data_IF_557807308330
#
_entry.id   IF_557807308330
#
_cell.length_a   1.000
_cell.length_b   1.000
_cell.length_c   1.000
_cell.angle_alpha   90.00
_cell.angle_beta   90.00
_cell.angle_gamma   90.00
#
_symmetry.space_group_name_H-M   'P 1'
#
loop_
_entity.id
_entity.type
_entity.pdbx_description
1 polymer ?
#
# COMPACT_ATOMS: atom_id res chain seq x y z
N UNK A 1 15.92 12.07 -29.55
CA UNK A 1 16.96 11.71 -28.54
C UNK A 1 16.47 12.95 -27.75
N UNK A 2 15.51 13.58 -26.74
CA UNK A 2 14.65 14.21 -25.88
C UNK A 2 15.06 13.16 -24.49
N UNK A 3 16.10 13.63 -23.64
CA UNK A 3 16.30 14.04 -22.39
C UNK A 3 14.81 14.24 -21.33
N UNK A 4 14.01 12.96 -21.18
CA UNK A 4 13.51 12.82 -19.95
C UNK A 4 14.12 13.32 -18.65
N UNK A 5 13.86 14.76 -18.25
CA UNK A 5 14.44 14.43 -16.85
C UNK A 5 13.98 13.52 -15.69
N UNK A 6 14.72 13.13 -14.90
CA UNK A 6 14.78 12.53 -14.24
C UNK A 6 13.85 13.54 -12.73
N UNK A 7 11.97 13.11 -12.92
CA UNK A 7 11.49 13.89 -11.71
C UNK A 7 12.24 13.51 -10.31
N UNK A 8 12.88 14.43 -9.54
CA UNK A 8 13.43 14.46 -8.06
C UNK A 8 12.56 13.84 -7.39
N UNK A 9 12.42 12.71 -6.84
CA UNK A 9 11.67 12.49 -5.84
C UNK A 9 11.40 13.15 -4.26
N UNK A 10 11.18 14.46 -4.01
CA UNK A 10 10.93 15.21 -2.93
C UNK A 10 10.29 14.30 -1.54
N UNK A 11 10.81 13.86 -0.76
CA UNK A 11 10.16 13.21 0.33
C UNK A 11 9.16 14.05 0.94
N UNK A 12 7.64 13.64 0.11
CA UNK A 12 6.13 14.08 0.49
C UNK A 12 6.05 14.15 1.92
N UNK A 13 5.28 14.53 2.54
CA UNK A 13 4.96 14.36 4.08
C UNK A 13 4.17 13.44 4.16
N UNK A 14 3.64 12.57 3.34
CA UNK A 14 2.94 11.32 3.26
C UNK A 14 4.00 10.26 3.06
N UNK A 15 5.43 10.54 2.85
CA UNK A 15 6.67 9.51 3.26
C UNK A 15 6.82 9.53 4.93
N UNK A 16 6.88 10.59 4.82
CA UNK A 16 7.39 10.22 6.78
C UNK A 16 6.36 9.62 7.52
N UNK A 17 4.82 10.09 7.08
CA UNK A 17 3.97 9.63 7.89
C UNK A 17 3.78 7.84 7.50
N UNK A 18 3.76 7.18 6.56
CA UNK A 18 4.30 6.38 6.14
C UNK A 18 5.55 5.39 6.59
N UNK A 19 6.41 5.99 6.88
CA UNK A 19 7.58 5.08 8.37
C UNK A 19 6.88 5.53 9.53
N UNK A 20 6.18 6.42 9.78
CA UNK A 20 5.68 5.99 11.68
C UNK A 20 4.86 5.23 11.28
N UNK A 21 3.73 5.25 10.33
CA UNK A 21 3.27 3.94 10.07
C UNK A 21 3.29 2.66 10.14
N UNK A 22 4.23 2.29 9.22
CA UNK A 22 5.53 0.88 9.19
C UNK A 22 5.76 0.15 10.04
N UNK A 23 6.69 1.52 10.89
CA UNK A 23 6.89 1.40 12.03
C UNK A 23 6.66 0.79 12.98
N UNK A 24 5.00 1.40 13.30
CA UNK A 24 4.07 1.47 13.99
C UNK A 24 2.89 -0.65 14.46
N UNK A 25 3.33 -0.85 12.50
CA UNK A 25 3.04 -2.08 12.88
C UNK A 25 3.25 -3.01 13.23
N UNK A 26 4.74 -3.02 13.31
CA UNK A 26 5.57 -4.13 13.03
C UNK A 26 6.19 -4.02 15.27
N UNK A 27 5.48 -3.01 15.77
CA UNK A 27 5.56 -3.15 17.22
C UNK A 27 6.82 -2.08 17.78
N UNK A 28 7.81 -1.92 16.59
CA UNK A 28 8.51 -1.10 17.08
C UNK A 28 8.70 0.68 17.46
N UNK A 29 9.45 0.69 18.37
CA UNK A 29 9.92 2.14 18.89
C UNK A 29 10.69 2.60 18.15
N UNK A 30 10.41 3.72 17.77
CA UNK A 30 11.50 4.78 17.18
C UNK A 30 12.90 4.83 17.70
N UNK A 31 13.65 4.06 19.37
CA UNK A 31 14.69 3.40 19.16
C UNK A 31 15.31 2.54 18.61
N UNK A 32 14.28 1.27 18.38
CA UNK A 32 14.41 0.27 18.13
C UNK A 32 14.79 0.18 16.53
N UNK A 33 14.07 0.81 15.92
CA UNK A 33 13.64 1.37 14.73
C UNK A 33 15.68 2.19 14.42
N UNK A 34 16.10 3.13 15.13
CA UNK A 34 16.94 3.46 14.86
C UNK A 34 18.42 2.79 14.98
N UNK A 35 18.09 1.72 16.57
CA UNK A 35 18.75 0.73 16.39
C UNK A 35 19.28 -0.35 15.66
N UNK A 36 18.67 -0.66 14.75
CA UNK A 36 18.06 -1.26 13.58
C UNK A 36 19.19 -0.85 12.26
N UNK A 37 18.75 0.27 12.11
CA UNK A 37 19.51 1.42 11.03
C UNK A 37 20.89 1.75 11.21
N UNK A 38 21.49 1.60 12.52
CA UNK A 38 22.94 2.23 13.08
C UNK A 38 22.36 4.21 12.67
N UNK A 39 21.20 4.80 13.49
CA UNK A 39 21.13 5.61 13.61
C UNK A 39 20.47 6.24 14.57
N UNK A 40 20.67 7.68 14.95
CA UNK A 40 19.75 8.38 16.28
C UNK A 40 18.24 7.96 16.13
N UNK A 41 17.90 8.04 17.82
CA UNK A 41 16.47 7.89 17.75
C UNK A 41 16.23 9.48 17.40
N UNK A 42 16.83 10.36 17.34
CA UNK A 42 16.47 11.64 16.41
C UNK A 42 16.33 11.90 15.36
N UNK A 43 17.31 11.09 14.40
CA UNK A 43 17.05 10.96 13.25
C UNK A 43 15.91 10.40 12.58
N UNK A 44 15.33 9.28 13.73
CA UNK A 44 13.66 8.63 13.34
C UNK A 44 12.72 9.60 13.51
N UNK A 45 12.60 10.39 14.57
CA UNK A 45 11.84 11.49 14.67
C UNK A 45 11.72 12.42 13.75
N UNK A 46 13.00 13.22 13.34
CA UNK A 46 12.98 14.04 12.07
C UNK A 46 12.32 13.51 10.73
N UNK A 47 12.26 12.34 10.73
CA UNK A 47 11.89 11.50 9.78
C UNK A 47 10.82 11.55 9.50
N UNK A 48 10.07 11.28 10.79
CA UNK A 48 8.58 11.16 10.91
C UNK A 48 7.75 12.38 10.91
N UNK A 49 8.37 13.41 11.03
CA UNK A 49 8.08 14.77 11.71
C UNK A 49 8.07 16.20 10.06
N UNK A 50 9.06 15.27 9.31
CA UNK A 50 8.82 16.11 7.74
C UNK A 50 10.11 16.89 7.40
N UNK A 51 11.10 16.66 8.13
CA UNK A 51 12.76 16.96 7.95
C UNK A 51 13.75 16.09 7.04
N UNK A 52 13.24 15.83 5.88
CA UNK A 52 14.11 14.48 5.18
C UNK A 52 15.47 14.65 4.31
N UNK A 53 16.54 15.47 4.96
CA UNK A 53 18.08 15.73 4.18
C UNK A 53 18.69 14.34 4.13
N UNK A 54 18.43 13.45 5.13
CA UNK A 54 19.39 12.25 5.51
C UNK A 54 18.27 11.16 4.97
N UNK A 55 17.20 11.08 5.18
CA UNK A 55 15.96 9.57 4.85
C UNK A 55 17.00 8.91 3.61
N UNK A 56 16.97 9.72 2.16
CA UNK A 56 17.15 9.14 1.14
C UNK A 56 18.40 8.14 1.35
N UNK A 57 19.21 7.99 1.70
CA UNK A 57 20.35 6.67 2.20
C UNK A 57 19.62 5.45 2.51
N UNK A 58 18.52 6.12 3.39
CA UNK A 58 17.82 4.61 4.43
C UNK A 58 16.55 4.38 3.65
N UNK A 59 15.93 4.86 2.54
CA UNK A 59 14.81 4.25 1.82
C UNK A 59 15.20 3.14 1.58
N UNK A 60 16.11 2.62 1.01
CA UNK A 60 16.37 0.95 0.47
C UNK A 60 16.37 0.12 1.71
N UNK A 61 16.89 0.57 2.43
CA UNK A 61 17.22 -0.05 3.83
C UNK A 61 15.58 -0.34 4.57
N UNK A 62 14.84 0.63 5.02
CA UNK A 62 13.30 0.95 5.23
C UNK A 62 12.44 0.01 4.54
N UNK A 63 12.94 0.16 3.41
CA UNK A 63 11.55 -0.60 2.62
C UNK A 63 12.03 -2.04 2.71
N UNK A 64 13.27 -2.83 2.59
CA UNK A 64 13.57 -4.29 3.15
C UNK A 64 13.00 -4.24 4.15
N UNK A 65 13.72 -3.54 5.67
CA UNK A 65 13.15 -3.95 7.01
C UNK A 65 11.71 -3.90 7.10
N UNK A 66 10.67 -2.89 6.67
CA UNK A 66 9.28 -3.16 6.49
C UNK A 66 8.90 -4.16 5.68
N UNK A 67 9.46 -5.06 4.61
CA UNK A 67 8.55 -6.19 3.58
C UNK A 67 8.39 -5.31 2.72
N UNK A 68 8.53 -3.90 2.10
CA UNK A 68 7.96 -3.66 1.06
C UNK A 68 8.84 -3.40 -0.37
N UNK A 69 8.36 -2.90 -1.16
CA UNK A 69 9.41 -2.81 -2.32
C UNK A 69 9.52 -1.45 -2.40
N UNK A 70 10.49 -0.80 -2.49
CA UNK A 70 11.04 0.76 -2.49
C UNK A 70 10.11 1.27 -3.23
N UNK A 71 9.91 0.73 -4.69
CA UNK A 71 8.77 2.17 -5.23
C UNK A 71 7.26 2.34 -4.43
N UNK A 72 6.82 0.95 -3.83
CA UNK A 72 5.78 0.71 -2.46
C UNK A 72 5.82 1.90 -1.35
N UNK A 73 7.46 1.61 -0.80
CA UNK A 73 7.42 2.68 0.34
C UNK A 73 7.64 4.26 -0.14
N UNK A 74 8.53 4.54 -1.47
CA UNK A 74 7.84 5.95 -1.65
C UNK A 74 6.59 6.52 -2.52
N UNK A 75 5.99 5.66 -3.36
CA UNK A 75 4.14 5.86 -3.83
C UNK A 75 3.22 5.47 -2.69
N UNK A 76 3.56 4.89 -2.09
CA UNK A 76 2.16 4.14 -1.20
C UNK A 76 1.39 3.36 -2.03
N UNK A 77 1.44 3.02 -3.02
CA UNK A 77 0.58 2.29 -4.36
C UNK A 77 1.13 1.27 -3.95
N UNK A 78 0.38 0.30 -3.58
CA UNK A 78 0.51 -1.23 -3.76
C UNK A 78 -0.12 -1.73 -5.46
N UNK A 79 0.88 -2.15 -6.23
CA UNK A 79 0.61 -2.49 -7.38
C UNK A 79 0.37 -3.63 -7.22
N UNK A 80 -0.88 -4.16 -6.77
CA UNK A 80 -1.44 -5.33 -6.65
C UNK A 80 -1.62 -5.73 -7.86
N UNK A 81 -0.71 -6.82 -8.43
CA UNK A 81 -0.71 -7.18 -9.31
C UNK A 81 -1.73 -8.29 -9.38
N UNK A 82 -3.44 -7.38 -9.71
CA UNK A 82 -4.56 -8.07 -10.63
C UNK A 82 -3.97 -8.58 -11.60
N UNK A 83 -4.39 -10.09 -11.90
CA UNK A 83 -3.73 -11.03 -12.56
C UNK A 83 -4.41 -10.09 -13.95
N UNK A 84 -3.38 -9.37 -14.68
CA UNK A 84 -4.42 -8.99 -15.97
C UNK A 84 -4.98 -10.23 -17.22
N UNK A 85 -4.97 -11.71 -16.73
CA UNK A 85 -5.42 -12.45 -16.99
C UNK A 85 -6.77 -13.05 -16.57
N UNK A 86 -8.20 -12.49 -16.60
CA UNK A 86 -8.98 -13.61 -15.57
C UNK A 86 -9.24 -14.74 -16.23
N UNK A 87 -9.79 -14.98 -14.77
CA UNK A 87 -9.95 -16.98 -14.86
C UNK A 87 -11.63 -16.87 -15.84
N UNK A 88 -12.03 -18.21 -17.11
CA UNK A 88 -12.69 -17.98 -17.84
C UNK A 88 -14.06 -17.78 -17.18
N UNK A 89 -14.27 -17.64 -15.74
CA UNK A 89 -15.53 -17.73 -14.98
C UNK A 89 -15.42 -15.96 -14.54
N UNK A 90 -14.56 -15.18 -14.34
CA UNK A 90 -14.08 -13.74 -14.41
C UNK A 90 -14.89 -13.78 -15.35
N UNK A 91 -14.32 -13.91 -16.92
CA UNK A 91 -14.44 -13.10 -18.09
C UNK A 91 -16.11 -13.90 -18.28
N UNK A 92 -16.69 -14.04 -17.85
CA UNK A 92 -18.14 -14.66 -18.49
C UNK A 92 -18.64 -13.33 -17.59
N UNK A 93 -18.53 -13.77 -15.99
CA UNK A 93 -19.25 -12.52 -15.40
C UNK A 93 -18.93 -11.31 -15.61
N UNK A 94 -17.92 -10.90 -16.32
CA UNK A 94 -17.72 -9.44 -16.85
C UNK A 94 -18.51 -9.34 -18.22
N UNK A 95 -18.50 -10.14 -18.71
CA UNK A 95 -19.18 -10.67 -20.05
C UNK A 95 -20.97 -9.91 -20.08
N UNK A 96 -21.47 -10.84 -19.30
CA UNK A 96 -23.24 -10.67 -18.84
C UNK A 96 -23.04 -9.29 -18.05
N UNK A 97 -22.55 -9.21 -17.20
CA UNK A 97 -22.27 -7.54 -16.29
C UNK A 97 -22.15 -6.51 -17.26
N UNK A 98 -21.77 -6.57 -18.31
CA UNK A 98 -21.33 -5.46 -19.52
C UNK A 98 -22.73 -5.42 -20.02
N UNK A 99 -23.19 -6.89 -20.98
CA UNK A 99 -24.71 -6.36 -21.02
C UNK A 99 -26.00 -6.35 -20.66
N UNK A 100 -25.63 -6.10 -18.81
CA UNK A 100 -26.97 -5.42 -18.26
C UNK A 100 -27.30 -3.96 -18.52
N UNK A 101 -28.13 -3.59 -18.62
CA UNK A 101 -28.90 -2.20 -18.00
C UNK A 101 -28.29 -1.51 -16.98
N UNK A 102 -27.90 -0.19 -16.74
CA UNK A 102 -27.51 -0.20 -15.29
C UNK A 102 -28.22 -0.06 -14.32
N UNK A 103 -29.63 -0.13 -13.98
CA UNK A 103 -30.22 -0.55 -13.06
C UNK A 103 -30.05 -2.15 -12.32
N UNK A 104 -30.36 -3.09 -13.31
CA UNK A 104 -28.99 -4.23 -12.83
C UNK A 104 -28.19 -4.31 -12.38
N UNK A 105 -27.00 -4.03 -13.35
CA UNK A 105 -25.75 -3.60 -12.67
C UNK A 105 -26.03 -3.01 -11.01
N UNK A 106 -26.19 -2.42 -10.87
CA UNK A 106 -26.13 -1.59 -9.42
C UNK A 106 -27.22 -2.71 -8.59
N UNK A 107 -27.96 -3.16 -8.67
CA UNK A 107 -28.83 -4.28 -7.92
C UNK A 107 -27.95 -6.20 -8.21
N UNK A 108 -27.18 -6.46 -9.41
CA UNK A 108 -25.90 -6.88 -9.07
C UNK A 108 -24.82 -6.45 -8.22
N UNK A 109 -24.62 -5.61 -8.35
CA UNK A 109 -23.11 -4.52 -7.25
C UNK A 109 -23.76 -5.16 -5.69
N UNK A 110 -24.87 -4.84 -5.58
CA UNK A 110 -25.79 -4.55 -4.20
C UNK A 110 -25.33 -5.99 -3.15
N UNK A 111 -26.45 -6.48 -4.41
CA UNK A 111 -26.27 -8.39 -3.76
C UNK A 111 -24.73 -8.99 -3.77
N UNK A 112 -24.13 -8.55 -4.63
CA UNK A 112 -23.07 -9.27 -4.21
C UNK A 112 -22.32 -8.39 -2.84
N UNK A 113 -22.02 -7.08 -2.82
CA UNK A 113 -21.24 -6.70 -1.79
C UNK A 113 -22.22 -7.33 -0.64
N UNK A 114 -23.20 -7.44 -0.92
CA UNK A 114 -24.03 -8.25 0.67
C UNK A 114 -23.41 -9.41 1.07
N UNK A 115 -23.60 -10.25 -0.07
CA UNK A 115 -23.03 -12.00 -0.02
C UNK A 115 -21.19 -11.30 0.68
N UNK A 116 -20.59 -11.13 0.58
CA UNK A 116 -19.30 -10.47 0.41
C UNK A 116 -19.10 -10.58 1.87
N UNK A 117 -20.04 -9.42 2.43
CA UNK A 117 -20.03 -8.81 3.87
C UNK A 117 -21.03 -10.12 4.72
N UNK A 118 -21.73 -11.05 4.37
CA UNK A 118 -21.96 -12.27 4.70
C UNK A 118 -21.57 -12.95 5.25
N UNK A 119 -20.14 -13.14 4.30
CA UNK A 119 -19.28 -14.27 3.96
C UNK A 119 -18.04 -13.99 5.20
N UNK A 120 -17.84 -12.83 5.22
CA UNK A 120 -16.57 -12.33 6.11
C UNK A 120 -17.21 -11.98 7.64
N UNK A 121 -18.45 -12.08 7.60
CA UNK A 121 -19.02 -11.81 9.11
C UNK A 121 -19.30 -13.39 9.61
N UNK A 122 -19.62 -14.36 8.55
CA UNK A 122 -19.59 -15.64 9.17
C UNK A 122 -17.99 -15.89 9.31
N UNK A 123 -16.97 -15.91 8.73
CA UNK A 123 -15.66 -16.05 8.85
C UNK A 123 -14.95 -15.45 9.95
N UNK A 124 -15.43 -14.71 10.53
CA UNK A 124 -14.76 -14.15 12.05
C UNK A 124 -15.11 -14.76 13.20
N UNK A 125 -16.16 -16.53 12.91
CA UNK A 125 -16.44 -16.70 14.33
C UNK A 125 -15.91 -18.67 14.91
N UNK A 126 -14.68 -18.04 14.40
CA UNK A 126 -13.61 -19.48 14.28
C UNK A 126 -12.22 -18.82 14.07
N UNK A 127 -11.74 -18.24 14.90
CA UNK A 127 -10.88 -17.27 15.55
C UNK A 127 -10.67 -17.70 17.02
#
# INVERSE_FOLDING_TARGET
>A
MTSERSQKISPSFALTRRIAMLRKSQGLSQQQLADTLGVSRSAVAFWETGRVGSLRKYIPKLADLFGVSTEVFLTGMIEEDIPAVLTPDEDDLLRLYRLLNPEMKLTAQKWMERQVHKQNAAGKVIA
#
